data_IF_346026378497
#
_entry.id   IF_346026378497
#
_cell.length_a   1.000
_cell.length_b   1.000
_cell.length_c   1.000
_cell.angle_alpha   90.00
_cell.angle_beta   90.00
_cell.angle_gamma   90.00
#
_symmetry.space_group_name_H-M   'P 1'
#
loop_
_entity.id
_entity.type
_entity.pdbx_description
1 polymer ?
#
# COMPACT_ATOMS: atom_id res chain seq x y z
N UNK A 1 2.85 -6.87 4.09
CA UNK A 1 4.13 -7.04 3.14
C UNK A 1 5.47 -6.34 3.20
N UNK A 2 6.23 -6.97 3.31
CA UNK A 2 7.74 -6.48 3.40
C UNK A 2 8.40 -5.06 2.64
N UNK A 3 7.11 -4.36 2.04
CA UNK A 3 7.52 -3.11 1.73
C UNK A 3 6.55 -1.84 2.59
N UNK A 4 7.09 -0.57 2.22
CA UNK A 4 6.51 0.35 2.90
C UNK A 4 5.13 0.70 2.53
N UNK A 5 4.31 1.24 3.01
CA UNK A 5 3.45 2.03 2.15
C UNK A 5 3.50 3.21 1.16
N UNK A 6 3.29 2.80 -0.18
CA UNK A 6 3.63 3.63 -1.04
C UNK A 6 3.35 4.86 -1.50
N UNK A 7 3.05 6.21 -1.12
CA UNK A 7 2.26 7.09 -1.63
C UNK A 7 3.09 7.77 -2.96
N UNK A 8 2.46 8.01 -3.87
CA UNK A 8 2.79 8.58 -4.89
C UNK A 8 1.78 9.90 -4.84
N UNK A 9 2.71 11.30 -5.24
CA UNK A 9 2.56 12.27 -5.18
C UNK A 9 2.68 13.41 -5.53
N UNK A 10 1.86 14.23 -6.68
CA UNK A 10 2.02 14.72 -8.03
C UNK A 10 1.06 16.04 -7.96
N UNK A 11 1.67 17.22 -8.28
CA UNK A 11 0.62 18.20 -8.80
C UNK A 11 0.81 17.74 -10.59
N UNK A 12 -0.11 18.46 -10.93
CA UNK A 12 -0.66 17.99 -12.93
C UNK A 12 -1.30 19.37 -13.49
N UNK A 13 -1.32 19.95 -14.53
CA UNK A 13 -2.29 20.41 -15.23
C UNK A 13 -3.50 19.72 -15.85
N UNK A 14 -4.30 20.21 -16.23
CA UNK A 14 -5.99 20.07 -16.72
C UNK A 14 -5.36 18.59 -17.86
N UNK A 15 -4.21 18.67 -18.24
CA UNK A 15 -4.26 17.67 -19.56
C UNK A 15 -3.12 17.03 -18.85
N UNK A 16 -2.62 16.75 -17.52
CA UNK A 16 -2.06 15.80 -16.93
C UNK A 16 -0.26 16.19 -17.25
N UNK A 17 0.01 17.45 -17.48
CA UNK A 17 1.55 17.25 -17.14
C UNK A 17 2.17 17.79 -16.14
N UNK A 18 3.56 17.33 -15.78
CA UNK A 18 4.26 18.09 -14.43
C UNK A 18 5.17 19.34 -14.54
N UNK A 19 5.16 19.53 -15.56
CA UNK A 19 6.03 20.63 -15.97
C UNK A 19 5.31 21.39 -17.40
N UNK A 20 6.17 22.36 -18.10
CA UNK A 20 6.46 22.44 -19.35
C UNK A 20 7.71 22.04 -19.85
N UNK A 21 8.13 22.82 -21.06
CA UNK A 21 9.64 22.68 -21.55
C UNK A 21 10.49 23.92 -21.53
N UNK A 22 9.85 24.49 -20.53
CA UNK A 22 10.58 25.84 -20.09
C UNK A 22 11.50 25.85 -19.20
N UNK A 23 12.92 26.92 -19.30
CA UNK A 23 14.21 26.39 -18.18
C UNK A 23 13.54 26.47 -17.12
N UNK A 24 12.45 27.29 -16.49
CA UNK A 24 12.09 27.42 -15.60
C UNK A 24 10.40 26.87 -15.24
N UNK A 25 10.75 26.35 -14.02
CA UNK A 25 9.78 24.93 -13.39
C UNK A 25 8.28 25.84 -13.52
N UNK A 26 7.26 24.88 -13.97
CA UNK A 26 5.82 25.69 -13.89
C UNK A 26 5.19 25.33 -12.62
N UNK A 27 4.83 26.41 -12.03
CA UNK A 27 4.43 26.31 -10.98
C UNK A 27 3.01 25.73 -10.93
N UNK A 28 2.48 24.60 -10.82
CA UNK A 28 1.16 24.23 -10.52
C UNK A 28 0.29 24.00 -9.26
N UNK A 29 1.31 24.17 -8.14
CA UNK A 29 0.16 23.62 -6.62
C UNK A 29 0.37 25.44 -6.04
N UNK A 30 -0.54 25.74 -5.06
CA UNK A 30 -0.95 26.47 -4.46
C UNK A 30 -0.47 26.77 -3.22
N UNK A 31 -0.32 27.94 -2.78
CA UNK A 31 0.76 27.74 -1.04
C UNK A 31 -0.13 26.96 -0.40
N UNK A 32 -1.34 26.72 -0.20
CA UNK A 32 -2.39 25.66 0.63
C UNK A 32 -1.83 24.49 0.06
N UNK A 33 -0.97 24.06 -1.21
CA UNK A 33 -1.43 22.61 -1.43
C UNK A 33 0.08 22.21 -0.98
N UNK A 34 1.52 23.37 -1.24
CA UNK A 34 2.34 23.51 -0.78
C UNK A 34 2.78 23.14 1.00
N UNK A 35 1.96 24.16 1.78
CA UNK A 35 1.59 23.57 3.01
C UNK A 35 1.40 22.30 3.12
N UNK A 36 0.40 21.27 2.18
CA UNK A 36 0.05 20.10 2.21
C UNK A 36 0.88 19.30 2.05
N UNK A 37 1.75 19.62 0.85
CA UNK A 37 2.89 18.82 0.95
C UNK A 37 3.85 18.28 1.72
N UNK A 38 3.84 19.62 2.49
CA UNK A 38 4.75 19.80 3.90
C UNK A 38 4.41 19.22 4.96
N UNK A 39 3.00 18.83 5.52
CA UNK A 39 2.26 18.09 6.27
C UNK A 39 2.96 16.54 5.72
N UNK A 40 2.06 16.70 4.44
CA UNK A 40 2.95 14.70 3.73
C UNK A 40 3.96 14.26 4.47
N UNK A 41 5.08 15.37 3.59
CA UNK A 41 6.39 14.83 4.25
C UNK A 41 6.70 14.91 5.27
N UNK A 42 6.61 15.39 6.37
CA UNK A 42 6.46 15.34 8.11
C UNK A 42 5.95 14.08 8.38
N UNK A 43 4.97 13.91 7.63
CA UNK A 43 3.95 12.34 7.80
C UNK A 43 4.98 10.86 7.65
N UNK A 44 5.67 11.29 6.48
CA UNK A 44 6.46 9.76 5.77
C UNK A 44 7.95 9.47 6.85
N UNK A 45 8.23 8.69 6.40
CA UNK A 45 9.81 7.80 6.62
C UNK A 45 10.52 8.34 5.82
N UNK A 46 10.41 8.31 4.57
CA UNK A 46 11.17 8.65 3.37
C UNK A 46 10.66 9.61 2.36
N UNK A 47 11.21 10.33 1.55
CA UNK A 47 10.91 11.08 0.48
C UNK A 47 11.64 10.23 -0.53
N UNK A 48 10.95 9.77 -2.01
CA UNK A 48 11.92 9.11 -3.12
C UNK A 48 11.76 10.27 -3.92
N UNK A 49 12.75 10.58 -4.83
CA UNK A 49 12.36 11.07 -6.58
C UNK A 49 13.55 10.91 -7.52
N UNK A 50 13.43 10.31 -8.73
CA UNK A 50 14.16 9.54 -9.58
C UNK A 50 15.51 10.61 -9.84
N UNK A 51 16.31 10.26 -10.36
CA UNK A 51 17.36 11.13 -10.76
C UNK A 51 17.25 12.20 -12.32
N UNK A 52 16.21 12.04 -13.00
CA UNK A 52 15.47 12.80 -13.59
C UNK A 52 15.11 14.20 -13.27
N UNK A 53 14.04 14.12 -11.88
CA UNK A 53 13.60 15.22 -11.45
C UNK A 53 14.84 15.89 -10.80
N UNK A 54 15.94 14.98 -10.09
CA UNK A 54 17.25 15.52 -9.66
C UNK A 54 17.97 16.61 -10.37
N UNK A 55 17.81 16.17 -11.34
CA UNK A 55 18.81 16.68 -12.70
C UNK A 55 18.05 17.96 -13.25
N UNK A 56 16.85 18.00 -13.12
CA UNK A 56 16.13 19.06 -13.80
C UNK A 56 15.53 20.14 -12.73
N UNK A 57 15.34 19.76 -11.34
CA UNK A 57 15.07 20.12 -9.88
C UNK A 57 15.80 21.18 -9.04
N UNK A 58 17.03 20.11 -8.94
CA UNK A 58 18.01 20.40 -8.11
C UNK A 58 17.20 20.26 -6.75
N UNK A 59 16.29 19.76 -6.24
CA UNK A 59 15.36 20.01 -5.35
C UNK A 59 16.26 20.08 -3.89
N UNK A 60 15.81 20.75 -2.52
CA UNK A 60 16.56 20.24 -1.44
C UNK A 60 15.34 19.23 -0.76
N UNK A 61 14.43 18.94 -1.24
CA UNK A 61 13.70 18.27 -0.84
C UNK A 61 13.06 18.50 1.10
N UNK A 62 12.99 19.08 1.45
CA UNK A 62 12.86 19.14 3.05
C UNK A 62 11.45 19.30 3.80
N UNK A 63 11.08 19.06 5.22
CA UNK A 63 10.14 20.01 5.84
C UNK A 63 11.05 20.92 5.87
N UNK A 64 9.89 22.07 5.21
CA UNK A 64 10.10 23.61 5.56
C UNK A 64 9.41 24.04 7.38
N UNK A 65 8.34 23.81 7.72
CA UNK A 65 7.61 23.92 9.06
C UNK A 65 8.98 23.60 9.89
N UNK A 66 9.46 24.65 10.57
CA UNK A 66 10.09 24.14 12.35
C UNK A 66 8.85 23.46 13.07
N UNK A 67 7.23 23.37 13.13
CA UNK A 67 6.75 22.78 13.98
C UNK A 67 6.52 21.58 13.77
N UNK A 68 6.67 21.22 12.67
CA UNK A 68 6.37 19.85 11.72
C UNK A 68 7.51 19.16 12.29
N UNK A 69 9.03 19.85 11.77
CA UNK A 69 10.27 19.07 11.99
C UNK A 69 10.08 18.66 13.75
N UNK A 70 9.61 19.72 14.79
CA UNK A 70 9.69 19.22 15.94
C UNK A 70 8.98 18.26 16.47
N UNK A 71 7.77 18.62 15.81
CA UNK A 71 6.67 17.47 16.27
C UNK A 71 7.64 15.99 15.76
N UNK A 72 8.24 15.59 14.77
CA UNK A 72 8.55 15.01 14.14
C UNK A 72 9.57 14.36 15.40
N UNK A 73 10.78 15.02 16.09
CA UNK A 73 11.91 14.82 17.25
C UNK A 73 10.75 14.52 18.01
N UNK A 74 9.56 15.85 18.91
CA UNK A 74 9.18 14.89 19.84
C UNK A 74 8.57 13.46 19.73
N UNK A 75 8.29 12.90 18.68
CA UNK A 75 7.66 11.84 18.25
C UNK A 75 8.89 10.84 18.37
N UNK A 76 10.18 11.27 18.29
CA UNK A 76 11.11 10.07 18.24
C UNK A 76 11.88 9.64 17.24
N UNK A 77 11.22 10.60 16.13
CA UNK A 77 11.26 10.23 14.66
C UNK A 77 12.74 11.49 13.98
N UNK A 78 13.54 11.19 13.11
CA UNK A 78 14.77 12.31 12.54
C UNK A 78 13.67 13.53 12.36
N UNK A 79 14.53 14.72 11.99
CA UNK A 79 13.99 15.73 11.99
C UNK A 79 13.23 15.95 10.48
N UNK A 80 14.27 14.98 9.72
CA UNK A 80 13.65 15.22 8.12
C UNK A 80 14.10 13.66 8.33
N UNK A 81 12.16 13.41 6.86
CA UNK A 81 12.17 12.10 6.41
C UNK A 81 13.95 11.69 5.62
N UNK A 82 14.09 10.55 5.32
CA UNK A 82 15.07 9.80 4.59
C UNK A 82 15.07 10.09 3.26
N UNK A 83 16.12 11.00 2.49
CA UNK A 83 16.06 11.23 1.74
C UNK A 83 16.73 10.22 0.44
N UNK A 84 15.64 9.53 -0.44
CA UNK A 84 15.78 8.19 -1.38
C UNK A 84 16.06 9.00 -2.80
N UNK A 85 17.29 8.70 -3.81
CA UNK A 85 17.10 9.11 -5.13
C UNK A 85 17.36 7.59 -5.64
N UNK A 86 16.75 7.43 -6.98
CA UNK A 86 17.28 6.26 -7.73
C UNK A 86 17.45 6.63 -8.74
N UNK A 87 18.73 6.49 -9.69
CA UNK A 87 19.24 5.85 -10.65
C UNK A 87 19.59 4.84 -11.69
N UNK A 88 19.50 4.74 -12.95
CA UNK A 88 20.25 3.76 -13.54
C UNK A 88 21.04 3.65 -13.72
N UNK A 89 22.16 5.06 -14.20
CA UNK A 89 23.38 4.92 -14.63
C UNK A 89 24.37 5.72 -12.99
N UNK A 90 24.23 6.24 -12.08
CA UNK A 90 24.27 6.64 -11.25
C UNK A 90 25.28 8.10 -11.01
N UNK A 91 25.22 8.38 -12.36
CA UNK A 91 25.84 9.60 -13.03
C UNK A 91 24.85 10.98 -11.87
N UNK A 92 24.92 11.32 -11.49
CA UNK A 92 24.15 12.38 -10.32
C UNK A 92 25.22 13.63 -9.76
N UNK A 93 25.46 15.30 -10.52
CA UNK A 93 26.17 15.86 -9.97
C UNK A 93 26.12 15.72 -8.36
N UNK A 94 27.63 15.69 -7.66
CA UNK A 94 27.57 15.88 -6.39
C UNK A 94 27.69 16.80 -5.88
N UNK A 95 27.59 18.27 -6.48
CA UNK A 95 27.22 19.51 -5.80
C UNK A 95 25.63 19.51 -5.84
N UNK A 96 25.02 18.95 -6.14
CA UNK A 96 23.25 19.21 -6.17
C UNK A 96 22.61 19.42 -4.78
N UNK A 97 22.11 20.29 -4.54
CA UNK A 97 21.13 21.16 -3.00
C UNK A 97 21.19 19.75 -2.19
N UNK A 98 20.37 19.06 -2.77
CA UNK A 98 19.63 17.33 -2.65
C UNK A 98 21.16 16.84 -1.78
N UNK A 99 22.22 17.01 -1.84
CA UNK A 99 22.88 16.43 -1.06
C UNK A 99 23.74 17.15 0.42
N UNK A 100 23.81 18.23 0.28
CA UNK A 100 23.71 19.03 1.00
C UNK A 100 22.94 19.66 2.12
N UNK A 101 21.71 19.34 1.97
CA UNK A 101 20.32 19.87 2.76
C UNK A 101 19.62 18.90 3.54
N UNK A 102 19.12 18.75 4.95
CA UNK A 102 18.83 17.60 5.09
C UNK A 102 18.97 16.47 5.95
N UNK A 103 18.42 15.71 6.41
CA UNK A 103 19.06 14.42 6.94
C UNK A 103 19.96 13.68 6.03
N UNK A 104 19.72 11.81 6.19
CA UNK A 104 20.20 10.93 5.61
C UNK A 104 19.98 11.03 3.94
N UNK A 105 21.03 10.25 3.23
CA UNK A 105 20.29 10.07 2.22
C UNK A 105 21.02 8.61 1.78
N UNK A 106 20.25 8.38 0.87
CA UNK A 106 20.75 7.16 -0.26
C UNK A 106 20.28 6.70 -1.71
N UNK A 107 21.50 6.55 -2.18
CA UNK A 107 20.95 6.11 -3.79
C UNK A 107 20.68 4.69 -4.31
N UNK A 108 19.77 4.74 -4.32
CA UNK A 108 19.46 3.04 -5.22
C UNK A 108 20.08 3.34 -7.02
N UNK A 109 20.85 1.77 -6.74
CA UNK A 109 21.61 2.02 -8.19
C UNK A 109 21.90 0.77 -8.78
N UNK A 110 22.31 0.65 -10.23
CA UNK A 110 22.66 -0.63 -10.53
C UNK A 110 24.13 -0.89 -9.94
N UNK A 111 24.51 -2.24 -10.19
CA UNK A 111 25.67 -2.09 -10.04
C UNK A 111 27.19 -1.61 -10.46
N UNK A 112 26.74 -0.85 -11.88
CA UNK A 112 27.55 -0.22 -12.89
C UNK A 112 27.62 1.30 -12.04
N UNK A 113 26.22 1.63 -11.97
CA UNK A 113 26.15 2.84 -11.44
C UNK A 113 26.28 3.42 -10.08
N UNK A 114 26.41 2.24 -9.18
CA UNK A 114 27.07 2.68 -7.58
C UNK A 114 28.63 2.78 -7.67
N UNK A 115 29.50 1.74 -8.80
CA UNK A 115 30.83 2.45 -9.17
C UNK A 115 31.21 3.09 -9.64
N UNK A 116 29.95 4.25 -10.28
CA UNK A 116 30.27 5.13 -10.98
C UNK A 116 30.05 6.32 -9.53
N UNK A 117 29.06 6.31 -9.05
CA UNK A 117 28.33 6.92 -8.19
C UNK A 117 29.45 7.04 -6.89
N UNK A 118 30.15 6.15 -6.83
CA UNK A 118 31.55 5.99 -5.70
C UNK A 118 32.54 7.21 -6.10
N UNK A 119 32.61 6.82 -7.10
CA UNK A 119 33.56 7.88 -7.91
C UNK A 119 33.43 8.83 -7.80
N UNK A 120 31.95 9.62 -8.30
CA UNK A 120 31.57 10.95 -8.26
C UNK A 120 31.65 11.42 -6.85
N UNK A 121 31.68 10.47 -5.86
CA UNK A 121 31.59 11.19 -4.41
C UNK A 121 30.29 11.53 -4.04
N UNK A 122 28.88 11.41 -3.70
CA UNK A 122 27.72 12.07 -3.69
C UNK A 122 27.46 12.18 -2.06
N UNK A 123 27.03 12.70 -1.40
CA UNK A 123 27.03 13.10 0.27
C UNK A 123 26.03 12.00 0.50
N UNK A 124 26.51 10.42 0.46
CA UNK A 124 24.66 9.06 0.60
C UNK A 124 25.19 8.35 0.45
N UNK A 125 24.51 7.23 0.79
CA UNK A 125 24.40 5.86 1.27
C UNK A 125 24.27 5.46 -0.14
N UNK A 126 25.24 4.30 -0.67
CA UNK A 126 25.17 3.95 -2.60
C UNK A 126 24.91 2.32 -2.47
N UNK A 127 23.46 1.85 -2.51
CA UNK A 127 22.76 0.97 -2.66
C UNK A 127 22.68 0.05 -3.87
N UNK A 128 23.47 -0.79 -4.36
CA UNK A 128 23.40 -1.30 -5.83
C UNK A 128 22.09 -2.50 -5.78
N UNK A 129 21.52 -2.51 -6.67
CA UNK A 129 20.45 -3.80 -6.81
C UNK A 129 20.87 -4.85 -7.88
N UNK A 130 21.91 -4.68 -8.54
CA UNK A 130 21.85 -6.11 -9.15
C UNK A 130 22.52 -4.88 -10.39
N UNK A 131 21.91 -6.45 -11.65
CA UNK A 131 22.16 -5.59 -13.24
C UNK A 131 21.55 -4.41 -13.68
N UNK A 132 20.07 -4.34 -13.19
CA UNK A 132 18.77 -3.80 -13.88
C UNK A 132 18.30 -3.38 -11.92
N UNK A 133 17.11 -1.98 -12.26
CA UNK A 133 16.78 -2.05 -11.58
C UNK A 133 15.59 -2.80 -10.84
N UNK A 134 15.36 -3.35 -9.83
CA UNK A 134 14.40 -3.74 -9.45
C UNK A 134 13.61 -2.95 -7.99
N UNK A 135 12.34 -2.76 -8.20
CA UNK A 135 11.73 -2.36 -7.39
C UNK A 135 11.21 -2.50 -5.99
N UNK A 136 11.12 -3.57 -6.24
CA UNK A 136 10.43 -4.70 -5.41
C UNK A 136 11.98 -4.78 -4.33
N UNK A 137 12.92 -5.25 -4.52
CA UNK A 137 14.00 -5.49 -3.80
C UNK A 137 14.45 -4.07 -3.31
N UNK A 138 14.37 -2.85 -4.10
CA UNK A 138 14.78 -1.31 -3.18
C UNK A 138 13.29 -1.27 -2.02
N UNK A 139 12.56 -1.64 -2.29
CA UNK A 139 11.42 -1.28 -1.20
C UNK A 139 11.49 -2.14 -0.21
N UNK A 140 11.46 -3.77 -0.16
CA UNK A 140 12.79 -4.47 0.95
C UNK A 140 13.34 -3.72 1.25
N UNK A 141 14.14 -3.22 0.85
CA UNK A 141 15.37 -2.72 1.61
C UNK A 141 15.42 -1.62 2.39
N UNK A 142 14.04 -0.72 1.85
CA UNK A 142 13.99 0.25 2.28
C UNK A 142 12.91 -0.12 3.60
N UNK A 143 12.15 -1.31 3.60
CA UNK A 143 11.37 -1.67 4.84
C UNK A 143 12.01 -1.98 5.73
N UNK A 144 13.27 -3.65 5.34
CA UNK A 144 13.74 -4.17 6.57
C UNK A 144 15.41 -3.51 6.87
N UNK A 145 15.97 -2.76 6.24
CA UNK A 145 17.23 -2.18 6.42
C UNK A 145 17.34 -0.62 6.94
N UNK A 146 16.41 -0.32 5.98
CA UNK A 146 16.12 0.87 6.47
C UNK A 146 14.85 1.43 7.51
N UNK A 147 13.73 0.18 7.58
CA UNK A 147 12.97 0.54 8.74
C UNK A 147 11.92 1.70 8.78
N UNK A 148 11.51 2.26 6.89
CA UNK A 148 10.75 2.86 6.37
C UNK A 148 9.67 2.06 6.07
N UNK A 149 8.50 2.75 7.01
CA UNK A 149 6.96 2.20 7.20
C UNK A 149 6.21 2.62 6.08
N UNK A 150 6.28 4.22 5.51
CA UNK A 150 6.05 5.20 4.78
C UNK A 150 6.69 5.98 4.15
N UNK A 151 6.82 5.65 2.36
CA UNK A 151 7.47 6.46 1.58
C UNK A 151 6.66 7.05 0.43
N UNK A 152 7.00 8.31 0.16
CA UNK A 152 6.48 9.20 -0.06
C UNK A 152 7.11 8.99 -1.65
N UNK A 153 6.91 9.12 -2.52
CA UNK A 153 7.38 9.29 -4.47
C UNK A 153 6.95 10.78 -4.72
N UNK A 154 7.69 11.41 -4.94
CA UNK A 154 7.16 12.88 -5.43
C UNK A 154 7.38 13.58 -7.28
N UNK A 155 8.20 12.00 -7.67
CA UNK A 155 8.46 12.50 -9.04
C UNK A 155 9.32 11.53 -9.95
N UNK A 156 9.59 12.00 -10.56
CA UNK A 156 9.91 11.36 -11.66
C UNK A 156 8.28 10.38 -12.93
N UNK A 157 7.70 10.77 -13.72
CA UNK A 157 6.50 10.64 -14.18
C UNK A 157 7.16 8.87 -14.86
N UNK A 158 8.22 8.69 -14.62
CA UNK A 158 8.95 7.39 -15.06
C UNK A 158 8.52 6.47 -14.00
N UNK A 159 9.01 6.74 -12.92
CA UNK A 159 8.88 6.38 -11.42
C UNK A 159 7.53 6.27 -11.05
N UNK A 160 6.64 7.03 -11.04
CA UNK A 160 5.26 6.96 -11.11
C UNK A 160 4.39 6.27 -11.76
N UNK A 161 5.22 5.78 -13.32
CA UNK A 161 4.74 5.11 -14.22
C UNK A 161 4.87 3.54 -13.48
N UNK A 162 6.64 3.24 -13.44
CA UNK A 162 6.80 2.10 -12.94
C UNK A 162 5.96 1.44 -12.40
N UNK A 163 6.36 2.22 -10.96
CA UNK A 163 5.24 1.67 -9.27
C UNK A 163 4.07 1.46 -9.67
N UNK A 164 3.10 2.50 -10.34
CA UNK A 164 1.90 1.80 -10.89
C UNK A 164 1.94 0.59 -11.60
N UNK A 165 2.30 0.50 -12.75
CA UNK A 165 2.13 -0.40 -13.87
C UNK A 165 2.85 -2.20 -13.11
N UNK A 166 3.14 -1.73 -11.91
CA UNK A 166 3.85 -3.05 -11.11
C UNK A 166 2.80 -3.22 -9.71
N UNK A 167 1.99 -2.75 -9.43
CA UNK A 167 0.88 -2.66 -8.39
C UNK A 167 1.69 -2.17 -7.19
N UNK A 168 2.72 -1.61 -6.82
CA UNK A 168 3.34 -1.50 -6.49
C UNK A 168 2.65 0.25 -5.03
N UNK A 169 2.33 1.04 -5.75
CA UNK A 169 1.62 2.13 -5.02
C UNK A 169 0.33 2.21 -4.64
N UNK A 170 0.58 2.28 -3.44
CA UNK A 170 -0.85 2.16 -2.55
C UNK A 170 -1.83 3.12 -2.22
N UNK A 171 -1.49 4.42 -2.93
CA UNK A 171 -2.44 6.12 -2.77
C UNK A 171 -1.47 6.65 -3.68
N UNK A 172 -1.98 7.66 -4.39
CA UNK A 172 -1.91 8.40 -5.54
C UNK A 172 -3.04 9.58 -4.96
N UNK A 173 -1.98 11.20 -4.47
CA UNK A 173 -2.52 11.89 -4.15
C UNK A 173 -2.02 12.92 -5.55
N UNK A 174 -2.80 13.49 -5.84
CA UNK A 174 -3.04 14.22 -7.17
C UNK A 174 -3.72 15.51 -7.29
N UNK A 175 -2.98 16.40 -7.59
CA UNK A 175 -3.58 17.91 -7.59
C UNK A 175 -3.48 18.59 -8.85
N UNK A 176 -4.72 18.62 -9.04
CA UNK A 176 -5.14 19.03 -10.31
C UNK A 176 -5.06 20.95 -10.15
N UNK A 177 -4.20 21.10 -11.27
CA UNK A 177 -3.83 22.96 -11.27
C UNK A 177 -4.78 23.18 -12.56
N UNK A 178 -5.51 24.59 -12.62
CA UNK A 178 -6.41 25.38 -13.40
C UNK A 178 -5.72 25.49 -14.86
N UNK A 179 -5.01 24.94 -15.15
CA UNK A 179 -4.41 25.24 -16.43
C UNK A 179 -3.87 24.33 -17.58
N UNK A 180 -3.66 24.65 -18.79
CA UNK A 180 -3.26 23.87 -19.99
C UNK A 180 -1.87 24.30 -20.25
N UNK A 181 -1.35 23.15 -20.42
CA UNK A 181 0.15 22.99 -21.03
C UNK A 181 0.34 22.80 -22.24
N UNK A 182 -0.60 21.88 -23.02
CA UNK A 182 -0.70 21.50 -24.39
C UNK A 182 0.50 21.32 -25.14
N UNK A 183 1.41 21.13 -24.91
CA UNK A 183 2.63 20.76 -25.49
C UNK A 183 3.02 18.95 -25.37
N UNK A 184 2.71 18.35 -26.48
CA UNK A 184 3.51 17.14 -26.73
C UNK A 184 4.74 16.18 -26.10
N UNK A 185 5.81 17.32 -26.13
CA UNK A 185 7.48 17.46 -25.67
C UNK A 185 7.60 17.46 -24.06
N UNK A 186 6.40 18.38 -23.47
CA UNK A 186 6.44 18.34 -21.66
C UNK A 186 5.94 16.82 -21.06
N UNK A 187 6.77 17.48 -19.85
CA UNK A 187 6.87 16.41 -19.22
C UNK A 187 5.32 15.38 -18.56
N UNK A 188 4.79 14.37 -18.80
CA UNK A 188 3.87 13.99 -18.46
C UNK A 188 4.00 13.10 -16.82
N UNK A 189 2.93 13.00 -16.19
CA UNK A 189 2.74 12.15 -15.20
C UNK A 189 2.91 10.78 -15.17
N UNK A 190 2.20 10.21 -16.27
CA UNK A 190 2.03 8.98 -16.56
C UNK A 190 2.64 9.10 -18.07
N UNK A 191 3.28 7.99 -18.81
CA UNK A 191 3.85 7.14 -19.56
C UNK A 191 3.05 5.99 -20.30
N UNK A 192 3.55 5.91 -21.33
CA UNK A 192 2.79 4.60 -22.06
C UNK A 192 2.57 3.54 -21.69
N UNK A 193 2.15 2.76 -21.74
CA UNK A 193 2.16 1.17 -21.28
C UNK A 193 0.59 1.22 -20.69
N UNK A 194 0.31 -0.81 -20.59
CA UNK A 194 -0.09 -1.63 -19.83
C UNK A 194 -0.33 -0.98 -18.26
N UNK A 195 -1.62 -0.32 -17.73
CA UNK A 195 -1.67 -0.34 -16.02
C UNK A 195 -2.41 -1.28 -15.61
N UNK A 196 -2.54 -1.90 -14.45
CA UNK A 196 -3.69 -2.77 -13.74
C UNK A 196 -4.66 -2.75 -14.51
N UNK A 197 -6.01 -3.47 -14.53
CA UNK A 197 -7.16 -3.08 -15.70
C UNK A 197 -7.78 -2.63 -13.83
N UNK A 198 -9.43 -2.09 -14.18
CA UNK A 198 -10.16 -1.90 -13.25
C UNK A 198 -10.22 -0.14 -13.00
N UNK A 199 -10.86 0.76 -11.60
CA UNK A 199 -10.66 1.72 -11.49
C UNK A 199 -10.67 1.84 -10.36
N UNK A 200 -9.68 3.18 -9.62
CA UNK A 200 -9.08 3.28 -8.72
C UNK A 200 -10.59 3.81 -7.63
N UNK A 201 -10.27 3.86 -6.29
CA UNK A 201 -11.52 4.22 -5.43
C UNK A 201 -10.99 6.14 -5.35
N UNK A 202 -12.01 6.71 -5.01
CA UNK A 202 -11.23 8.08 -4.76
C UNK A 202 -11.95 8.20 -3.77
N UNK A 203 -11.08 8.64 -2.81
CA UNK A 203 -11.03 8.44 -0.87
C UNK A 203 -11.57 10.03 -0.15
N UNK A 204 -10.78 10.99 -1.53
CA UNK A 204 -11.33 12.36 -1.10
C UNK A 204 -11.11 12.93 -2.28
N UNK A 205 -11.80 14.45 -2.23
CA UNK A 205 -11.66 15.44 -3.05
C UNK A 205 -11.85 16.19 -2.33
N UNK A 206 -10.35 17.46 -2.04
CA UNK A 206 -10.69 18.67 -1.74
C UNK A 206 -10.21 20.04 -2.32
N UNK A 207 -11.07 21.05 -2.34
CA UNK A 207 -10.34 22.30 -2.72
C UNK A 207 -9.29 23.02 -2.08
N UNK A 208 -7.80 23.28 -2.20
CA UNK A 208 -6.93 24.07 -2.05
C UNK A 208 -6.31 25.18 -2.57
N UNK A 209 -7.39 26.23 -2.42
CA UNK A 209 -7.26 27.67 -2.53
C UNK A 209 -7.54 27.19 -4.04
N UNK A 210 -7.31 27.52 -4.96
CA UNK A 210 -7.73 27.05 -6.61
C UNK A 210 -7.35 26.17 -7.49
N UNK A 211 -6.51 24.83 -6.79
CA UNK A 211 -6.33 24.01 -7.08
C UNK A 211 -7.36 22.54 -6.39
N UNK A 212 -7.65 21.60 -7.16
CA UNK A 212 -8.35 20.12 -6.48
C UNK A 212 -7.21 19.18 -6.31
N UNK A 213 -7.54 18.81 -4.97
CA UNK A 213 -6.27 17.42 -4.47
C UNK A 213 -7.87 16.66 -4.68
N UNK A 214 -7.13 15.37 -5.02
CA UNK A 214 -7.88 14.08 -5.40
C UNK A 214 -7.10 12.56 -4.40
N UNK A 215 -7.67 12.23 -3.51
CA UNK A 215 -6.77 10.95 -3.65
C UNK A 215 -7.72 9.64 -3.91
N UNK A 216 -6.67 8.90 -4.29
CA UNK A 216 -7.26 7.67 -5.50
C UNK A 216 -6.73 6.12 -4.31
N UNK A 217 -6.81 5.04 -4.02
CA UNK A 217 -6.58 3.84 -3.90
C UNK A 217 -6.48 2.64 -4.74
N UNK A 218 -5.58 2.22 -5.57
CA UNK A 218 -5.72 0.89 -6.40
C UNK A 218 -6.93 -0.15 -5.64
N UNK A 219 -7.82 -1.00 -6.36
CA UNK A 219 -8.79 -1.98 -5.97
C UNK A 219 -8.97 -3.52 -6.58
N UNK A 220 -8.39 -3.02 -7.98
CA UNK A 220 -8.10 -4.09 -8.96
C UNK A 220 -6.85 -5.27 -7.70
N UNK A 221 -7.49 -6.41 -7.88
CA UNK A 221 -6.33 -7.62 -6.83
C UNK A 221 -5.25 -8.10 -7.86
N UNK A 222 -3.87 -8.45 -7.68
CA UNK A 222 -2.63 -8.68 -8.56
C UNK A 222 -3.67 -10.28 -8.64
N UNK A 223 -2.64 -10.91 -9.51
CA UNK A 223 -3.06 -11.95 -10.17
C UNK A 223 -1.83 -13.13 -9.47
N UNK A 224 -0.63 -12.63 -8.83
CA UNK A 224 0.64 -13.61 -8.43
C UNK A 224 0.30 -13.86 -6.68
N UNK A 225 1.37 -14.47 -6.47
CA UNK A 225 1.80 -14.67 -5.26
C UNK A 225 2.13 -13.92 -4.29
N UNK A 226 2.68 -12.68 -4.71
CA UNK A 226 3.21 -11.28 -3.77
C UNK A 226 1.91 -10.53 -3.62
N UNK A 227 1.78 -10.02 -2.40
CA UNK A 227 0.97 -8.88 -2.01
C UNK A 227 0.74 -7.80 -2.95
N UNK A 228 0.06 -7.07 -3.35
CA UNK A 228 -0.19 -5.36 -4.11
C UNK A 228 -1.02 -4.74 -3.15
N UNK A 229 -0.71 -3.42 -3.93
CA UNK A 229 -1.22 -2.42 -3.18
C UNK A 229 -2.83 -2.29 -2.64
N UNK A 230 -3.36 -3.76 -3.74
CA UNK A 230 -4.92 -3.58 -3.62
C UNK A 230 -5.62 -4.59 -2.69
N UNK A 231 -4.57 -5.29 -2.27
CA UNK A 231 -4.70 -6.31 -1.32
C UNK A 231 -4.95 -5.62 0.07
N UNK A 232 -3.99 -4.36 0.54
CA UNK A 232 -3.85 -3.97 1.75
C UNK A 232 -5.15 -3.22 1.67
N UNK A 233 -5.97 -2.48 0.59
CA UNK A 233 -7.30 -1.86 0.56
C UNK A 233 -8.85 -3.08 1.23
N UNK A 234 -8.11 -4.25 0.15
CA UNK A 234 -9.13 -5.04 0.49
C UNK A 234 -9.25 -5.94 2.14
N UNK A 235 -8.08 -6.10 2.74
CA UNK A 235 -8.09 -6.71 4.20
C UNK A 235 -8.29 -5.72 4.64
N UNK A 236 -8.35 -5.07 4.99
CA UNK A 236 -8.71 -3.28 5.77
C UNK A 236 -10.71 -3.88 5.59
N UNK A 237 -10.87 -3.81 4.19
CA UNK A 237 -12.30 -4.11 4.70
C UNK A 237 -12.86 -5.33 5.18
N UNK A 238 -12.22 -6.04 5.25
CA UNK A 238 -12.50 -7.44 5.75
C UNK A 238 -12.28 -7.45 7.37
N UNK A 239 -11.61 -6.51 7.81
CA UNK A 239 -11.35 -6.49 9.28
C UNK A 239 -12.30 -5.24 9.57
N UNK A 240 -12.89 -4.32 9.28
CA UNK A 240 -13.53 -3.50 9.24
C UNK A 240 -15.02 -5.06 9.77
N UNK A 241 -15.06 -5.35 8.76
CA UNK A 241 -16.52 -6.49 8.72
C UNK A 241 -16.60 -7.43 9.57
N UNK A 242 -15.12 -7.66 10.14
CA UNK A 242 -14.68 -8.52 11.31
C UNK A 242 -15.18 -8.10 12.67
N UNK A 243 -14.93 -6.68 12.56
CA UNK A 243 -15.70 -6.03 13.72
C UNK A 243 -17.14 -5.57 13.67
N UNK A 244 -17.60 -6.31 13.04
CA UNK A 244 -19.37 -6.16 13.11
C UNK A 244 -19.84 -7.55 13.35
N UNK A 245 -19.31 -8.52 13.78
CA UNK A 245 -19.60 -9.50 14.15
C UNK A 245 -20.26 -9.33 15.62
N UNK A 246 -21.56 -10.52 15.70
CA UNK A 246 -21.89 -10.49 16.75
C UNK A 246 -21.07 -11.04 18.08
N UNK A 247 -21.32 -11.17 19.22
CA UNK A 247 -19.88 -11.46 20.37
C UNK A 247 -20.09 -13.00 20.00
N UNK A 248 -19.08 -13.47 20.18
CA UNK A 248 -18.98 -15.09 20.57
C UNK A 248 -17.71 -15.49 21.82
N UNK A 249 -18.06 -16.63 22.57
CA UNK A 249 -17.09 -17.13 23.07
C UNK A 249 -16.37 -18.21 22.45
N UNK A 250 -16.68 -18.47 21.63
CA UNK A 250 -16.84 -19.93 20.88
C UNK A 250 -16.55 -20.05 19.70
N UNK A 251 -16.25 -19.01 18.84
CA UNK A 251 -16.24 -18.77 17.65
C UNK A 251 -15.47 -17.45 17.06
N UNK A 252 -14.61 -17.30 16.41
CA UNK A 252 -13.74 -15.86 15.78
C UNK A 252 -15.00 -15.34 15.45
N UNK A 253 -14.71 -14.00 15.43
CA UNK A 253 -14.96 -12.58 14.68
C UNK A 253 -14.45 -12.77 13.16
N UNK A 254 -14.75 -13.41 12.17
CA UNK A 254 -14.32 -12.98 10.51
C UNK A 254 -14.68 -12.11 9.73
N UNK A 255 -14.22 -11.53 8.82
CA UNK A 255 -15.29 -10.84 7.44
C UNK A 255 -13.87 -10.81 6.13
N UNK A 256 -15.05 -11.18 5.19
CA UNK A 256 -14.39 -11.70 4.19
C UNK A 256 -14.90 -10.63 2.80
N UNK A 257 -14.86 -10.49 2.02
CA UNK A 257 -14.75 -9.58 1.07
C UNK A 257 -14.26 -11.10 -0.60
N UNK A 258 -15.39 -11.11 -1.50
CA UNK A 258 -15.04 -11.41 -2.96
C UNK A 258 -15.06 -10.20 -3.81
N UNK A 259 -13.86 -10.25 -4.39
CA UNK A 259 -13.49 -9.60 -5.52
C UNK A 259 -13.10 -9.66 -6.70
N UNK A 260 -13.66 -9.58 -7.79
CA UNK A 260 -13.28 -9.34 -9.22
C UNK A 260 -12.04 -8.68 -9.64
N UNK A 261 -11.70 -9.19 -10.87
CA UNK A 261 -10.30 -9.01 -11.34
C UNK A 261 -10.48 -7.46 -11.53
N UNK A 262 -11.08 -6.40 -11.64
CA UNK A 262 -11.44 -5.14 -11.94
C UNK A 262 -11.58 -4.30 -11.03
N UNK A 263 -11.65 -5.28 -9.96
CA UNK A 263 -11.75 -4.27 -8.33
C UNK A 263 -12.97 -4.27 -8.09
N UNK A 264 -13.95 -4.89 -8.51
CA UNK A 264 -15.58 -4.90 -8.30
C UNK A 264 -15.49 -5.55 -7.15
N UNK A 265 -16.46 -4.85 -5.96
CA UNK A 265 -16.66 -5.78 -4.75
C UNK A 265 -17.67 -6.74 -5.32
N UNK A 266 -17.84 -8.54 -5.58
CA UNK A 266 -19.19 -8.77 -5.86
C UNK A 266 -20.23 -9.61 -4.70
N UNK A 267 -19.03 -9.17 -3.53
CA UNK A 267 -19.94 -10.10 -2.39
C UNK A 267 -19.15 -9.56 -0.99
N UNK A 268 -19.19 -9.43 0.47
CA UNK A 268 -18.69 -9.84 1.48
C UNK A 268 -19.89 -10.36 2.27
N UNK A 269 -19.13 -10.92 3.71
CA UNK A 269 -19.72 -10.94 4.61
C UNK A 269 -19.01 -11.14 5.76
N UNK A 270 -19.82 -11.66 7.33
CA UNK A 270 -18.84 -11.51 8.57
C UNK A 270 -19.81 -12.80 8.81
N UNK A 271 -19.17 -13.08 10.26
CA UNK A 271 -19.42 -14.17 10.73
C UNK A 271 -20.37 -14.02 11.56
N UNK A 272 -21.80 -15.11 11.32
CA UNK A 272 -22.84 -14.48 12.07
C UNK A 272 -23.80 -13.91 11.93
N UNK A 273 -23.98 -13.39 10.32
CA UNK A 273 -24.49 -12.50 9.55
C UNK A 273 -25.95 -12.86 9.48
N UNK A 274 -26.79 -12.27 9.84
CA UNK A 274 -28.13 -12.38 9.52
C UNK A 274 -28.65 -13.87 10.73
N UNK A 275 -28.10 -13.64 11.80
CA UNK A 275 -28.14 -14.45 13.12
C UNK A 275 -28.38 -15.76 12.75
N UNK A 276 -27.58 -16.35 11.62
CA UNK A 276 -26.90 -17.75 11.45
C UNK A 276 -25.75 -18.01 13.19
N UNK A 277 -25.75 -18.63 13.75
CA UNK A 277 -24.89 -18.91 14.93
C UNK A 277 -23.04 -19.19 13.93
N UNK A 278 -23.82 -20.56 13.12
CA UNK A 278 -22.56 -21.16 12.45
C UNK A 278 -22.19 -20.51 10.86
N UNK A 279 -22.87 -19.78 10.81
CA UNK A 279 -22.06 -19.31 9.45
C UNK A 279 -20.71 -18.61 9.42
N UNK A 280 -19.41 -19.28 9.24
CA UNK A 280 -18.53 -18.05 8.82
C UNK A 280 -18.73 -17.28 7.72
N UNK A 281 -17.88 -16.22 7.69
CA UNK A 281 -17.79 -15.04 6.72
C UNK A 281 -17.54 -15.12 5.41
N UNK A 282 -16.38 -16.47 5.12
CA UNK A 282 -16.29 -16.58 3.33
C UNK A 282 -17.22 -17.36 2.94
N UNK A 283 -18.40 -18.46 3.65
CA UNK A 283 -19.72 -18.64 3.33
C UNK A 283 -20.92 -17.86 3.16
N UNK A 284 -21.10 -16.96 4.08
CA UNK A 284 -21.84 -15.99 4.28
C UNK A 284 -21.39 -14.76 2.98
N UNK A 285 -20.47 -14.76 2.23
CA UNK A 285 -20.21 -13.72 0.95
C UNK A 285 -20.26 -14.34 0.07
N UNK A 286 -19.74 -15.87 -0.36
CA UNK A 286 -19.77 -16.23 -1.46
C UNK A 286 -21.07 -16.95 -1.47
N UNK A 287 -22.34 -17.36 -0.32
CA UNK A 287 -23.61 -17.72 -1.01
C UNK A 287 -24.56 -16.47 -1.03
N UNK A 288 -24.07 -14.90 -1.60
CA UNK A 288 -24.93 -14.04 -2.20
C UNK A 288 -24.28 -14.16 -3.52
N UNK A 289 -24.04 -14.79 -4.18
CA UNK A 289 -23.71 -14.61 -5.11
C UNK A 289 -24.11 -16.10 -5.98
N UNK A 290 -24.51 -16.13 -7.76
CA UNK A 290 -24.64 -17.01 -8.55
C UNK A 290 -23.60 -17.88 -8.47
N UNK A 291 -23.77 -19.24 -8.06
CA UNK A 291 -23.02 -20.60 -8.43
C UNK A 291 -22.28 -20.04 -10.02
N UNK A 292 -22.68 -19.67 -10.88
CA UNK A 292 -22.57 -19.92 -12.36
C UNK A 292 -21.98 -18.49 -12.37
N UNK A 293 -21.50 -17.72 -11.62
CA UNK A 293 -20.69 -16.09 -11.71
C UNK A 293 -19.57 -16.24 -12.60
N UNK A 294 -19.53 -15.61 -13.92
CA UNK A 294 -18.39 -16.08 -14.79
C UNK A 294 -17.17 -15.56 -14.26
N UNK A 295 -17.66 -14.20 -13.14
CA UNK A 295 -16.12 -13.44 -12.52
C UNK A 295 -15.18 -14.26 -11.64
N UNK A 296 -16.23 -15.14 -11.02
CA UNK A 296 -15.68 -15.95 -9.75
C UNK A 296 -13.99 -16.41 -10.56
N UNK A 297 -14.20 -17.28 -11.23
CA UNK A 297 -12.71 -18.10 -11.66
C UNK A 297 -11.56 -16.59 -11.71
N UNK A 298 -11.70 -15.53 -12.17
CA UNK A 298 -10.84 -14.36 -11.82
C UNK A 298 -10.71 -13.79 -10.64
N UNK A 299 -11.99 -13.77 -9.86
CA UNK A 299 -11.77 -13.42 -8.65
C UNK A 299 -10.83 -13.46 -7.22
N UNK A 300 -10.98 -13.01 -6.13
CA UNK A 300 -10.24 -12.70 -5.26
C UNK A 300 -11.03 -12.79 -4.05
N UNK A 301 -10.13 -14.12 -2.55
CA UNK A 301 -11.17 -13.76 -1.90
C UNK A 301 -9.93 -12.81 -0.77
N UNK A 302 -10.16 -12.65 0.02
CA UNK A 302 -9.83 -11.18 1.39
C UNK A 302 -10.45 -12.08 2.63
N UNK A 303 -9.97 -12.46 3.28
CA UNK A 303 -10.40 -12.75 4.57
C UNK A 303 -9.60 -12.44 5.65
N UNK A 304 -10.46 -11.86 6.90
CA UNK A 304 -8.96 -11.48 7.71
C UNK A 304 -8.59 -12.36 8.91
N UNK A 305 -9.39 -13.91 8.96
CA UNK A 305 -8.34 -14.81 9.51
C UNK A 305 -8.46 -16.02 8.00
N UNK A 306 -7.16 -17.21 8.34
CA UNK A 306 -7.55 -18.34 7.50
C UNK A 306 -8.74 -18.82 6.94
N UNK A 307 -9.00 -19.35 6.35
CA UNK A 307 -9.96 -19.94 5.59
C UNK A 307 -10.20 -20.96 6.17
N UNK A 308 -10.87 -21.57 7.33
CA UNK A 308 -10.61 -22.99 7.82
C UNK A 308 -10.68 -24.47 6.99
N UNK A 309 -9.40 -25.29 7.32
CA UNK A 309 -9.97 -26.66 6.25
C UNK A 309 -11.01 -27.34 7.13
N UNK A 310 -11.13 -27.67 8.00
CA UNK A 310 -12.31 -28.38 8.75
C UNK A 310 -13.38 -27.63 9.80
N UNK A 311 -14.19 -27.89 10.03
CA UNK A 311 -15.08 -27.45 11.64
C UNK A 311 -16.52 -28.06 11.41
N UNK A 312 -16.90 -28.47 12.71
CA UNK A 312 -17.63 -29.13 13.31
C UNK A 312 -19.37 -28.43 12.99
N UNK A 313 -19.54 -27.05 12.68
CA UNK A 313 -20.18 -26.57 12.56
C UNK A 313 -21.20 -26.73 11.48
N UNK A 314 -20.63 -27.21 10.30
CA UNK A 314 -21.29 -27.82 8.71
C UNK A 314 -20.42 -28.46 8.08
N UNK A 315 -20.87 -29.45 7.27
CA UNK A 315 -19.66 -30.27 6.85
C UNK A 315 -19.18 -29.90 5.86
N UNK A 316 -19.27 -29.26 5.11
CA UNK A 316 -18.64 -28.35 3.77
C UNK A 316 -17.46 -27.05 4.67
N UNK A 317 -16.00 -27.43 4.76
CA UNK A 317 -15.15 -26.05 5.01
C UNK A 317 -14.93 -25.15 4.29
N UNK A 318 -15.00 -23.68 4.77
CA UNK A 318 -14.49 -22.22 4.06
C UNK A 318 -13.79 -23.01 2.74
N UNK A 319 -12.68 -23.61 3.17
CA UNK A 319 -11.51 -23.10 1.94
C UNK A 319 -11.56 -24.24 0.45
N UNK A 320 -13.15 -25.02 1.22
CA UNK A 320 -13.68 -26.06 0.37
C UNK A 320 -14.85 -25.26 -1.07
N UNK A 321 -15.29 -24.13 0.09
CA UNK A 321 -16.26 -23.32 -0.54
C UNK A 321 -15.97 -22.99 -2.10
N UNK A 322 -14.68 -21.98 -1.47
CA UNK A 322 -14.10 -21.04 -2.18
C UNK A 322 -13.51 -21.74 -3.19
N UNK A 323 -12.52 -23.07 -3.49
CA UNK A 323 -12.56 -23.90 -4.28
C UNK A 323 -13.69 -24.17 -5.62
N UNK A 324 -14.69 -24.56 -4.62
CA UNK A 324 -15.88 -24.89 -5.72
C UNK A 324 -16.42 -23.61 -6.16
N UNK A 325 -16.31 -22.34 -5.82
CA UNK A 325 -16.46 -21.36 -6.28
C UNK A 325 -15.80 -20.93 -7.45
N UNK A 326 -14.64 -21.61 -8.01
CA UNK A 326 -14.19 -21.30 -8.73
C UNK A 326 -12.66 -20.37 -8.63
N UNK A 327 -12.72 -19.50 -7.06
CA UNK A 327 -11.69 -19.00 -6.57
C UNK A 327 -10.70 -19.20 -6.64
N UNK A 328 -9.37 -18.70 -7.18
CA UNK A 328 -8.09 -19.32 -7.48
C UNK A 328 -7.25 -18.50 -6.75
N UNK A 329 -7.54 -17.46 -5.91
CA UNK A 329 -6.61 -16.78 -5.15
C UNK A 329 -7.59 -16.09 -3.91
N UNK A 330 -6.11 -16.35 -3.02
CA UNK A 330 -7.01 -16.01 -1.28
C UNK A 330 -5.91 -15.44 -0.87
N UNK A 331 -6.35 -14.64 0.07
CA UNK A 331 -5.24 -13.18 0.63
C UNK A 331 -5.95 -13.16 2.29
N UNK A 332 -5.26 -13.74 3.09
CA UNK A 332 -5.55 -13.78 4.46
C UNK A 332 -4.64 -12.64 5.76
N UNK A 333 -5.11 -12.25 6.55
CA UNK A 333 -4.07 -11.50 7.66
C UNK A 333 -3.52 -12.18 8.44
N UNK A 334 -4.38 -12.96 9.05
CA UNK A 334 -3.89 -14.00 10.03
C UNK A 334 -3.85 -15.70 10.16
N UNK A 335 -3.16 -15.95 10.28
CA UNK A 335 -3.30 -17.47 10.24
C UNK A 335 -3.77 -17.89 11.64
N UNK A 336 -4.70 -19.33 11.04
CA UNK A 336 -5.73 -19.73 12.15
C UNK A 336 -4.70 -20.13 13.72
N UNK A 337 -4.77 -19.84 14.38
CA UNK A 337 -4.20 -20.32 16.19
C UNK A 337 -4.87 -21.27 16.17
N UNK A 338 -3.62 -22.55 17.08
CA UNK A 338 -4.62 -23.99 17.27
C UNK A 338 -5.36 -23.04 19.02
N UNK A 339 -6.25 -22.11 19.01
CA UNK A 339 -7.03 -21.96 19.82
C UNK A 339 -8.37 -22.84 19.92
N UNK A 340 -9.15 -23.59 18.57
CA UNK A 340 -10.00 -23.80 18.77
C UNK A 340 -9.75 -25.30 17.71
N UNK A 341 -9.10 -25.43 16.44
CA UNK A 341 -8.68 -26.38 16.17
C UNK A 341 -7.25 -26.74 15.55
N UNK A 342 -6.48 -27.70 16.56
CA UNK A 342 -5.06 -27.94 16.48
C UNK A 342 -4.65 -28.02 15.08
N UNK A 343 -3.93 -27.65 14.61
CA UNK A 343 -3.12 -27.92 12.91
C UNK A 343 -3.85 -27.33 11.91
N UNK A 344 -4.69 -26.80 12.62
CA UNK A 344 -5.56 -25.57 11.30
C UNK A 344 -4.72 -25.90 9.67
N UNK A 345 -4.66 -26.06 8.89
CA UNK A 345 -4.67 -25.95 7.76
C UNK A 345 -5.20 -25.24 6.19
N UNK A 346 -5.71 -24.53 6.36
CA UNK A 346 -6.85 -23.84 5.55
C UNK A 346 -5.99 -23.31 3.98
N UNK A 347 -4.79 -23.00 4.42
CA UNK A 347 -3.81 -22.34 3.63
C UNK A 347 -3.17 -23.68 2.27
N UNK A 348 -2.86 -24.95 3.24
CA UNK A 348 -2.32 -25.93 2.43
C UNK A 348 -3.98 -26.50 1.78
N UNK A 349 -4.79 -26.62 2.18
CA UNK A 349 -5.96 -27.21 1.32
C UNK A 349 -6.06 -26.06 0.34
N UNK A 350 -6.22 -24.95 0.21
CA UNK A 350 -6.47 -24.33 -0.75
C UNK A 350 -5.07 -24.12 -1.79
N UNK A 351 -3.77 -24.29 -1.09
CA UNK A 351 -2.82 -24.53 -2.14
C UNK A 351 -2.80 -25.90 -3.21
N UNK A 352 -3.11 -27.06 -2.25
CA UNK A 352 -3.21 -28.09 -2.86
C UNK A 352 -4.68 -27.92 -4.01
N UNK A 353 -5.19 -27.24 -3.86
CA UNK A 353 -6.75 -27.29 -4.49
C UNK A 353 -5.99 -26.28 -5.70
N UNK A 354 -4.91 -25.51 -6.05
CA UNK A 354 -4.59 -24.79 -7.02
C UNK A 354 -4.94 -23.31 -6.75
N UNK A 355 -4.71 -22.80 -5.66
CA UNK A 355 -5.36 -21.77 -4.96
C UNK A 355 -3.85 -21.27 -4.55
N UNK A 356 -3.70 -20.31 -5.66
CA UNK A 356 -2.83 -19.11 -4.35
C UNK A 356 -2.96 -18.32 -3.38
N UNK A 357 -2.08 -18.75 -1.92
CA UNK A 357 -2.37 -18.12 -0.89
C UNK A 357 -1.53 -17.33 -0.27
N UNK A 358 -1.91 -16.00 0.08
CA UNK A 358 -1.06 -14.49 0.41
C UNK A 358 -1.27 -14.40 1.56
N UNK A 359 -0.67 -14.33 2.09
CA UNK A 359 -0.54 -13.56 3.64
C UNK A 359 0.00 -12.03 4.21
N UNK A 360 -0.69 -11.26 4.28
CA UNK A 360 -0.16 -9.73 4.62
C UNK A 360 -0.61 -9.97 6.00
N UNK A 361 0.91 -9.87 7.34
CA UNK A 361 0.77 -9.84 8.24
C UNK A 361 0.60 -8.66 8.69
N UNK A 362 0.56 -7.29 8.04
CA UNK A 362 0.83 -6.06 8.80
C UNK A 362 -0.85 -5.99 9.11
N UNK A 363 -2.02 -6.73 8.64
CA UNK A 363 -3.25 -6.39 9.20
C UNK A 363 -3.56 -7.74 9.90
N UNK A 364 -2.57 -8.34 10.77
CA UNK A 364 -2.72 -9.37 11.81
C UNK A 364 -3.23 -8.94 12.99
N UNK A 365 -2.72 -7.45 13.45
CA UNK A 365 -3.18 -6.79 14.63
C UNK A 365 -4.66 -6.75 14.53
N UNK A 366 -5.18 -5.94 13.08
CA UNK A 366 -6.66 -5.66 13.17
C UNK A 366 -7.19 -6.39 13.23
N UNK A 367 -6.75 -7.89 12.75
CA UNK A 367 -7.84 -9.15 12.59
C UNK A 367 -7.89 -9.62 13.78
N UNK A 368 -7.00 -9.71 15.20
CA UNK A 368 -6.65 -10.26 15.83
C UNK A 368 -8.01 -9.04 17.05
N UNK A 369 -7.85 -8.08 16.48
CA UNK A 369 -8.89 -7.00 17.60
C UNK A 369 -10.22 -7.50 18.06
N UNK A 370 -11.04 -7.87 16.96
CA UNK A 370 -12.41 -8.39 17.66
C UNK A 370 -12.59 -9.78 18.10
N UNK A 371 -11.31 -10.20 18.08
CA UNK A 371 -10.96 -11.89 19.41
C UNK A 371 -10.30 -11.49 19.95
N UNK A 372 -9.54 -10.39 20.62
CA UNK A 372 -8.93 -10.24 21.67
C UNK A 372 -9.45 -11.02 22.50
N UNK A 373 -10.84 -11.40 23.08
CA UNK A 373 -11.51 -11.56 24.50
C UNK A 373 -11.21 -13.19 24.46
N UNK A 374 -11.20 -13.31 22.72
CA UNK A 374 -10.53 -15.28 22.80
C UNK A 374 -9.21 -15.91 23.15
N UNK A 375 -8.27 -14.60 22.87
CA UNK A 375 -6.61 -15.00 22.48
C UNK A 375 -6.19 -15.00 24.19
N UNK A 376 -6.96 -14.67 25.37
CA UNK A 376 -6.12 -14.66 27.00
C UNK A 376 -5.19 -13.37 27.17
N UNK A 377 -5.68 -12.36 26.74
CA UNK A 377 -5.23 -11.06 27.24
C UNK A 377 -5.66 -10.99 28.78
N UNK A 378 -4.92 -10.94 29.75
CA UNK A 378 -5.31 -10.27 30.98
C UNK A 378 -6.08 -8.87 30.79
N UNK A 379 -7.08 -8.54 31.29
CA UNK A 379 -7.69 -7.67 31.31
C UNK A 379 -7.31 -7.19 32.32
N UNK A 380 -6.75 -5.38 31.79
CA UNK A 380 -5.88 -4.61 32.59
C UNK A 380 -6.38 -4.06 33.68
N UNK A 381 -5.48 -4.42 34.65
CA UNK A 381 -6.29 -4.70 36.45
C UNK A 381 -6.22 -3.20 36.63
N UNK A 382 -8.09 -2.77 36.64
CA UNK A 382 -8.59 -1.97 37.37
C UNK A 382 -8.92 -2.10 38.53
N UNK A 383 -7.82 -2.10 39.48
CA UNK A 383 -8.03 -1.79 40.71
C UNK A 383 -9.18 -1.64 41.63
N UNK A 384 -10.09 -2.66 42.34
CA UNK A 384 -10.90 -2.31 42.95
C UNK A 384 -10.11 -1.54 44.14
N UNK A 385 -10.72 -0.45 44.56
CA UNK A 385 -10.66 0.19 45.55
C UNK A 385 -12.47 1.31 46.00
N UNK A 386 -13.07 -0.30 46.57
CA UNK A 386 -14.22 0.45 47.49
C UNK A 386 -13.89 0.67 49.35
N UNK A 387 -13.37 1.71 49.65
CA UNK A 387 -14.22 1.78 51.02
C UNK A 387 -13.46 3.73 50.99
#
# INVERSE_FOLDING_TARGET
>A
MPYPYVLLSAAVSLDGHLDDTGPERLLLSSPEDFDRVDEVRASVDAILIGAGTLRADNPRLLVYSPERRAARVAAGKPEYPLKVTVSGSGDLDPQAQFWHTGGEKVLYTTDRGAERARRLGPAADVVPLGTDLDWRLLLEHLHDVRGVRRLMVEGGGTIHTQLLRQGLADELQLVLAPLFVGDPDAPRLFGPGPYPPGRLRLRETRQLGDVVLMRYEPTAPGTGPLPCAADRHWLRRACELAAQCPPSRTAFSVGAVVVAADGTELAHGHSREGGDPAVHAEEAALAKLAPDDPRLPGATVYSSLEPCAHRSSRPVPCARLILRAGVRRVVTAWREPDTFVAGADGSGLLAAGGATVVVVPEYEVAAKEPNAHLLGGEPDGTATRQS
#
